data_IF_700460975133
#
_entry.id   IF_700460975133
#
_cell.length_a   1.000
_cell.length_b   1.000
_cell.length_c   1.000
_cell.angle_alpha   90.00
_cell.angle_beta   90.00
_cell.angle_gamma   90.00
#
_symmetry.space_group_name_H-M   'P 1'
#
loop_
_entity.id
_entity.type
_entity.pdbx_description
1 polymer ?
#
# COMPACT_ATOMS: atom_id res chain seq x y z
N UNK A 1 5.04 -6.11 10.55
CA UNK A 1 3.22 -6.93 11.19
C UNK A 1 3.84 -7.01 12.60
N UNK A 2 5.07 -7.81 13.36
CA UNK A 2 4.93 -7.80 14.35
C UNK A 2 4.76 -6.62 15.80
N UNK A 3 6.37 -5.99 14.61
CA UNK A 3 6.53 -4.56 15.42
C UNK A 3 4.99 -3.82 15.44
N UNK A 4 4.09 -3.75 14.56
CA UNK A 4 2.87 -3.34 14.48
C UNK A 4 1.97 -3.29 15.78
N UNK A 5 1.89 -4.86 15.56
CA UNK A 5 1.07 -5.43 16.57
C UNK A 5 1.24 -4.95 18.41
N UNK A 6 3.28 -5.30 18.38
CA UNK A 6 3.74 -4.38 19.94
C UNK A 6 3.28 -3.16 19.50
N UNK A 7 3.48 -2.33 18.94
CA UNK A 7 2.97 -0.64 19.08
C UNK A 7 1.58 -0.83 19.13
N UNK A 8 0.54 -1.74 18.79
CA UNK A 8 -0.97 -1.15 18.64
C UNK A 8 -1.58 -1.94 20.01
N UNK A 9 -0.56 -2.78 20.91
CA UNK A 9 -1.30 -3.52 21.62
C UNK A 9 -2.38 -2.77 22.68
N UNK A 10 -2.18 -2.03 23.28
CA UNK A 10 -2.79 -0.95 24.07
C UNK A 10 -4.27 -0.51 23.21
N UNK A 11 -4.12 -0.08 22.49
CA UNK A 11 -5.42 0.22 21.32
C UNK A 11 -6.19 -1.29 21.14
N UNK A 12 -5.35 -2.02 20.74
CA UNK A 12 -5.91 -3.52 20.17
C UNK A 12 -6.55 -4.33 21.34
N UNK A 13 -6.28 -4.01 22.53
CA UNK A 13 -6.73 -4.37 24.11
C UNK A 13 -8.47 -3.80 24.36
N UNK A 14 -8.44 -2.29 23.61
CA UNK A 14 -10.11 -2.10 23.44
C UNK A 14 -10.33 -2.27 22.32
N UNK A 15 -9.75 -2.42 21.19
CA UNK A 15 -10.72 -1.95 20.08
C UNK A 15 -10.66 -3.74 19.62
N UNK A 16 -10.25 -4.64 19.58
CA UNK A 16 -9.21 -5.78 19.00
C UNK A 16 -9.38 -6.62 20.01
N UNK A 17 -10.20 -6.92 20.98
CA UNK A 17 -9.15 -8.05 21.96
C UNK A 17 -9.04 -9.44 21.79
N UNK A 18 -9.69 -10.13 20.62
CA UNK A 18 -8.70 -10.89 19.98
C UNK A 18 -7.78 -11.31 19.44
N UNK A 19 -6.83 -9.93 19.35
CA UNK A 19 -5.58 -9.63 18.65
C UNK A 19 -4.64 -10.90 19.75
N UNK A 20 -3.28 -11.64 18.72
CA UNK A 20 -2.49 -11.83 19.56
C UNK A 20 -1.90 -11.91 20.50
N UNK A 21 -1.63 -10.43 20.67
CA UNK A 21 -0.64 -9.90 22.36
C UNK A 21 -1.84 -9.82 23.11
N UNK A 22 -2.60 -9.15 23.03
CA UNK A 22 -4.30 -8.53 24.18
C UNK A 22 -4.53 -9.93 24.36
N UNK A 23 -5.01 -11.17 23.48
CA UNK A 23 -5.27 -12.40 23.90
C UNK A 23 -4.57 -13.25 25.09
N UNK A 24 -3.14 -12.77 24.91
CA UNK A 24 -2.42 -13.57 25.65
C UNK A 24 -1.39 -14.66 24.80
N UNK A 25 -1.69 -14.92 24.20
CA UNK A 25 -1.20 -15.82 22.83
C UNK A 25 0.53 -15.75 22.65
N UNK A 26 0.62 -14.30 22.46
CA UNK A 26 1.53 -13.70 22.10
C UNK A 26 2.06 -12.79 23.25
N UNK A 27 3.22 -13.01 24.19
CA UNK A 27 3.80 -11.67 25.18
C UNK A 27 4.17 -10.91 24.18
N UNK A 28 4.25 -9.09 24.23
CA UNK A 28 4.67 -8.33 24.09
C UNK A 28 6.47 -8.48 23.63
N UNK A 29 7.21 -9.07 24.69
CA UNK A 29 8.23 -9.68 24.50
C UNK A 29 8.68 -10.27 23.32
N UNK A 30 7.61 -11.51 23.37
CA UNK A 30 8.06 -12.11 22.25
C UNK A 30 7.67 -11.41 20.46
N UNK A 31 6.71 -10.55 20.42
CA UNK A 31 6.44 -10.05 19.72
C UNK A 31 7.74 -8.74 18.93
N UNK A 32 8.01 -7.96 19.71
CA UNK A 32 8.82 -7.57 19.44
C UNK A 32 10.45 -8.18 19.40
N UNK A 33 10.92 -9.04 19.84
CA UNK A 33 12.30 -10.13 19.61
C UNK A 33 11.83 -10.50 18.71
N UNK A 34 10.42 -10.91 18.10
CA UNK A 34 10.25 -11.25 16.38
C UNK A 34 10.40 -10.34 15.88
N UNK A 35 10.28 -9.27 15.60
CA UNK A 35 10.28 -7.95 15.01
C UNK A 35 11.98 -7.85 14.83
N UNK A 36 12.84 -7.43 15.91
CA UNK A 36 14.07 -7.45 15.96
C UNK A 36 14.44 -8.03 15.09
N UNK A 37 14.79 -9.82 15.24
CA UNK A 37 15.04 -10.76 14.64
C UNK A 37 14.98 -10.83 13.19
N UNK A 38 13.58 -10.75 12.35
CA UNK A 38 13.34 -10.80 11.41
C UNK A 38 14.47 -9.76 10.43
N UNK A 39 13.81 -8.40 11.19
CA UNK A 39 14.94 -7.09 10.81
C UNK A 39 16.21 -7.47 11.05
N UNK A 40 16.84 -8.13 11.92
CA UNK A 40 18.29 -8.28 12.05
C UNK A 40 18.38 -9.59 10.49
N UNK A 41 18.22 -10.45 10.40
CA UNK A 41 17.83 -11.97 8.98
C UNK A 41 17.71 -10.94 7.71
N UNK A 42 17.12 -10.04 7.92
CA UNK A 42 16.32 -9.39 6.50
C UNK A 42 17.98 -8.31 6.03
N UNK A 43 18.52 -8.02 7.31
CA UNK A 43 19.24 -6.72 6.90
C UNK A 43 20.55 -7.69 6.96
N UNK A 44 21.04 -8.84 7.68
CA UNK A 44 21.98 -10.08 7.04
C UNK A 44 21.63 -10.59 5.34
N UNK A 45 20.23 -10.89 4.90
CA UNK A 45 20.35 -11.12 3.46
C UNK A 45 20.53 -10.05 2.80
N UNK A 46 20.45 -8.83 3.14
CA UNK A 46 20.52 -7.60 2.53
C UNK A 46 21.88 -6.87 2.42
N UNK A 47 22.80 -7.73 2.86
CA UNK A 47 24.98 -7.81 2.67
C UNK A 47 24.52 -8.44 1.19
N UNK A 48 24.03 -9.45 0.68
CA UNK A 48 24.24 -9.87 -0.66
C UNK A 48 24.04 -9.00 -2.07
N UNK A 49 23.27 -7.43 -1.43
CA UNK A 49 23.24 -6.67 -2.31
C UNK A 49 23.84 -5.76 -2.91
N UNK A 50 25.33 -5.84 -1.79
CA UNK A 50 26.09 -4.33 -2.63
C UNK A 50 25.90 -3.53 -1.41
N UNK A 51 27.10 -2.42 -1.24
CA UNK A 51 26.75 -1.34 -0.62
C UNK A 51 25.33 -0.54 -0.63
N UNK A 52 24.74 -0.26 -1.91
CA UNK A 52 23.97 0.62 -2.13
C UNK A 52 22.48 -0.20 -1.40
N UNK A 53 22.04 -1.44 -1.90
CA UNK A 53 21.09 -2.32 -1.71
C UNK A 53 21.10 -2.53 -0.09
N UNK A 54 22.22 -2.20 0.68
CA UNK A 54 22.17 -2.63 2.16
C UNK A 54 21.87 -1.20 2.44
N UNK A 55 22.42 -0.17 1.63
CA UNK A 55 21.66 1.30 2.61
C UNK A 55 20.53 1.43 2.64
N UNK A 56 19.57 0.98 1.33
CA UNK A 56 18.37 1.22 1.31
C UNK A 56 17.91 0.24 2.20
N UNK A 57 18.00 -1.10 2.45
CA UNK A 57 17.77 -1.87 3.27
C UNK A 57 17.70 -1.29 4.65
N UNK A 58 18.52 -0.65 5.01
CA UNK A 58 18.80 0.30 6.92
C UNK A 58 17.52 0.72 6.53
N UNK A 59 17.23 1.84 5.45
CA UNK A 59 16.81 3.14 5.09
C UNK A 59 15.31 2.19 5.50
N UNK A 60 14.64 1.14 4.81
CA UNK A 60 13.09 0.90 5.11
C UNK A 60 12.69 0.35 5.79
N UNK A 61 14.51 -0.79 7.10
CA UNK A 61 14.06 -0.89 8.19
C UNK A 61 13.83 0.56 9.10
N UNK A 62 14.62 1.39 9.27
CA UNK A 62 14.50 2.55 9.91
C UNK A 62 13.41 3.48 9.72
N UNK A 63 12.42 3.69 8.20
CA UNK A 63 11.34 4.08 8.11
C UNK A 63 10.00 2.92 8.72
N UNK A 64 10.02 1.54 8.71
CA UNK A 64 9.14 0.65 8.83
C UNK A 64 9.05 1.07 10.66
N UNK A 65 10.44 1.07 11.04
CA UNK A 65 10.57 1.20 13.09
C UNK A 65 10.16 2.67 13.18
N UNK A 66 10.16 3.43 12.37
CA UNK A 66 9.73 5.28 12.77
C UNK A 66 8.36 4.82 12.50
N UNK A 67 7.72 4.22 10.96
CA UNK A 67 6.59 4.30 11.41
C UNK A 67 5.45 4.14 12.31
N UNK A 68 6.03 2.69 13.02
CA UNK A 68 5.47 1.79 14.02
C UNK A 68 5.24 2.23 15.36
N UNK A 69 6.43 3.01 15.51
CA UNK A 69 6.86 3.83 17.20
C UNK A 69 6.50 5.13 17.23
N UNK A 70 6.74 5.52 16.26
CA UNK A 70 6.86 7.48 16.31
C UNK A 70 5.79 8.17 15.18
N UNK A 71 5.51 7.59 14.26
CA UNK A 71 4.95 8.38 13.13
C UNK A 71 3.61 8.20 13.04
N UNK A 72 2.72 7.01 13.68
CA UNK A 72 1.47 6.43 12.79
C UNK A 72 0.51 6.95 13.30
N UNK A 73 0.71 7.92 14.55
CA UNK A 73 -0.29 8.12 15.35
C UNK A 73 -0.30 10.29 15.39
N UNK A 74 0.51 10.58 14.13
CA UNK A 74 1.26 11.90 13.74
C UNK A 74 0.11 12.65 12.54
N UNK A 75 0.61 14.13 12.17
CA UNK A 75 -0.09 13.98 10.98
C UNK A 75 0.98 13.52 9.74
N UNK A 76 2.42 13.43 10.55
CA UNK A 76 3.23 12.82 9.42
C UNK A 76 3.34 11.11 8.86
N UNK A 77 1.96 10.30 9.53
CA UNK A 77 1.80 9.20 9.64
C UNK A 77 1.93 8.54 8.03
N UNK A 78 0.94 9.36 6.97
CA UNK A 78 0.97 9.17 5.68
C UNK A 78 2.45 9.04 4.98
N UNK A 79 3.20 10.42 5.40
CA UNK A 79 4.13 10.35 4.43
C UNK A 79 5.32 9.13 4.88
N UNK A 80 5.33 8.74 6.59
CA UNK A 80 6.36 7.96 6.55
C UNK A 80 6.02 6.91 6.28
N UNK A 81 4.86 6.34 6.04
CA UNK A 81 4.25 5.12 4.99
C UNK A 81 4.39 5.19 3.83
N UNK A 82 4.13 6.63 2.96
CA UNK A 82 4.28 6.58 1.52
C UNK A 82 5.88 5.88 1.87
N UNK A 83 7.17 6.63 2.42
CA UNK A 83 8.35 6.49 2.39
C UNK A 83 9.22 5.42 2.75
N UNK A 84 8.32 4.93 3.21
CA UNK A 84 8.84 3.06 3.79
C UNK A 84 8.06 2.31 2.30
N UNK A 85 7.08 2.48 1.80
CA UNK A 85 6.56 1.63 0.38
C UNK A 85 7.38 1.99 -0.65
N UNK A 86 8.03 3.66 -0.70
CA UNK A 86 8.72 4.11 -1.99
C UNK A 86 10.34 3.12 -1.53
N UNK A 87 10.55 3.22 -0.66
CA UNK A 87 12.29 2.56 -0.24
C UNK A 87 12.35 0.80 -0.62
N UNK A 88 10.79 0.65 -0.22
CA UNK A 88 10.50 -1.26 -0.76
C UNK A 88 11.02 -1.44 -1.89
N UNK A 89 9.91 -0.69 -2.86
CA UNK A 89 10.58 -0.40 -4.11
C UNK A 89 11.75 -0.08 -4.08
N UNK A 90 12.70 0.90 -4.08
CA UNK A 90 14.05 0.78 -4.62
C UNK A 90 14.92 -0.18 -3.59
N UNK A 91 14.93 -1.03 -2.98
CA UNK A 91 15.19 -2.05 -2.30
C UNK A 91 15.13 -3.66 -3.83
N UNK A 92 13.97 -3.75 -3.43
CA UNK A 92 13.63 -4.35 -5.23
C UNK A 92 14.63 -4.14 -6.29
N UNK A 93 14.95 -2.83 -6.41
CA UNK A 93 15.83 -2.37 -7.39
C UNK A 93 17.30 -2.46 -7.27
N UNK A 94 17.46 -3.11 -5.96
CA UNK A 94 18.74 -2.88 -5.39
C UNK A 94 19.56 -1.43 -5.41
N UNK A 95 18.69 -0.64 -4.96
CA UNK A 95 18.90 1.06 -5.17
C UNK A 95 19.16 1.78 -6.26
N UNK A 96 19.04 1.08 -7.51
CA UNK A 96 18.98 1.64 -8.47
C UNK A 96 18.27 3.17 -9.00
N UNK A 97 18.89 4.28 -9.53
CA UNK A 97 18.02 5.41 -9.99
C UNK A 97 16.98 5.34 -10.53
N UNK A 98 17.13 4.14 -11.61
CA UNK A 98 16.12 4.33 -12.67
C UNK A 98 14.56 3.56 -11.82
N UNK A 99 14.48 3.15 -11.20
CA UNK A 99 13.23 2.61 -10.21
C UNK A 99 13.03 3.69 -9.14
N UNK A 100 13.64 5.61 -9.52
CA UNK A 100 13.13 6.82 -9.03
C UNK A 100 11.34 6.95 -8.98
N UNK A 101 11.40 7.11 -10.54
CA UNK A 101 9.67 7.28 -10.81
C UNK A 101 9.13 6.27 -10.37
N UNK A 102 9.05 5.24 -10.11
CA UNK A 102 8.27 3.84 -9.81
C UNK A 102 8.25 3.76 -8.38
N UNK A 103 9.59 4.38 -7.26
CA UNK A 103 9.09 4.05 -6.01
C UNK A 103 8.85 5.50 -5.49
N UNK A 104 8.69 6.94 -6.26
CA UNK A 104 7.99 7.66 -6.01
C UNK A 104 6.40 7.74 -6.26
N UNK A 105 6.27 7.08 -7.32
CA UNK A 105 4.86 7.03 -7.62
C UNK A 105 4.14 5.90 -6.32
N UNK A 106 4.30 5.08 -6.56
CA UNK A 106 4.24 3.80 -5.13
C UNK A 106 3.85 4.57 -3.86
N UNK A 107 5.10 5.65 -3.90
CA UNK A 107 4.73 6.35 -2.05
C UNK A 107 4.15 7.06 -2.19
N UNK A 108 3.75 7.95 -3.65
CA UNK A 108 2.99 8.93 -3.41
C UNK A 108 1.57 8.16 -3.61
N UNK A 109 1.12 7.43 -3.80
CA UNK A 109 -0.04 6.38 -3.86
C UNK A 109 -0.35 6.25 -2.67
N UNK A 110 0.64 5.72 -2.01
CA UNK A 110 0.51 5.30 -0.36
C UNK A 110 0.18 6.67 0.60
N UNK A 111 0.78 7.67 0.01
CA UNK A 111 0.76 8.61 1.06
C UNK A 111 -1.21 8.82 0.57
N UNK A 112 -1.46 8.85 -0.13
CA UNK A 112 -3.11 9.06 -0.60
C UNK A 112 -3.72 8.27 0.17
N UNK A 113 -3.29 6.81 0.09
CA UNK A 113 -4.46 5.80 0.69
C UNK A 113 -4.12 5.66 2.47
N UNK A 114 -3.42 6.15 2.62
CA UNK A 114 -2.82 6.15 4.16
C UNK A 114 -3.68 7.35 4.50
N UNK A 115 -3.70 8.53 4.47
CA UNK A 115 -4.27 9.78 4.53
C UNK A 115 -5.61 9.28 4.58
N UNK A 116 -6.35 8.94 3.46
CA UNK A 116 -7.61 8.63 3.18
C UNK A 116 -8.10 7.45 4.48
N UNK A 117 -7.14 6.39 4.93
CA UNK A 117 -7.44 5.50 5.98
C UNK A 117 -7.35 6.01 7.43
N UNK A 118 -7.14 7.23 7.86
CA UNK A 118 -7.55 7.57 9.36
C UNK A 118 -8.79 8.35 9.44
N UNK A 119 -9.86 8.38 8.41
CA UNK A 119 -11.20 8.43 8.43
C UNK A 119 -11.91 7.45 7.67
N UNK A 120 -11.45 6.20 8.15
CA UNK A 120 -12.30 4.64 8.32
C UNK A 120 -13.75 4.64 9.25
N UNK A 121 -13.31 5.53 10.26
CA UNK A 121 -14.02 5.09 11.29
C UNK A 121 -14.98 6.53 12.03
N UNK A 122 -14.39 7.69 11.44
CA UNK A 122 -15.36 8.62 11.39
C UNK A 122 -15.65 9.37 10.37
N UNK A 123 -15.50 8.90 9.08
CA UNK A 123 -15.59 9.83 7.86
C UNK A 123 -14.07 9.93 7.73
N UNK A 124 -13.97 11.12 6.31
CA UNK A 124 -13.10 12.06 6.29
C UNK A 124 -13.68 13.00 5.69
N UNK A 125 -12.89 14.26 4.98
CA UNK A 125 -13.31 15.62 4.62
C UNK A 125 -13.14 15.46 3.26
N UNK A 126 -13.52 16.46 2.57
CA UNK A 126 -13.53 16.13 0.47
C UNK A 126 -12.60 16.59 0.08
N UNK A 127 -11.59 17.63 0.86
CA UNK A 127 -9.85 18.07 0.94
C UNK A 127 -9.42 16.70 0.59
N UNK A 128 -8.72 16.16 1.58
CA UNK A 128 -8.63 14.57 1.39
C UNK A 128 -8.42 13.84 0.32
N UNK A 129 -9.78 13.32 0.28
CA UNK A 129 -10.75 12.62 -0.88
C UNK A 129 -10.26 12.97 -2.62
N UNK A 130 -10.75 14.70 -2.74
CA UNK A 130 -9.67 15.07 -4.42
C UNK A 130 -8.16 14.89 -3.77
N UNK A 131 -7.92 15.27 -2.94
CA UNK A 131 -6.17 14.80 -3.26
C UNK A 131 -5.47 13.54 -3.56
N UNK A 132 -6.20 12.77 -3.19
CA UNK A 132 -6.19 11.01 -3.46
C UNK A 132 -6.64 11.02 -4.60
N UNK A 133 -7.67 11.72 -5.58
CA UNK A 133 -8.24 11.03 -6.83
C UNK A 133 -6.94 12.11 -7.53
N UNK A 134 -6.75 13.27 -7.22
CA UNK A 134 -5.59 14.00 -7.81
C UNK A 134 -4.12 13.22 -7.64
N UNK A 135 -3.96 12.88 -6.71
CA UNK A 135 -2.56 12.00 -6.61
C UNK A 135 -2.49 10.53 -7.48
N UNK A 136 -3.50 9.99 -8.04
CA UNK A 136 -4.00 8.68 -8.16
C UNK A 136 -4.04 9.31 -9.51
N UNK A 137 -4.34 10.22 -10.60
CA UNK A 137 -4.35 10.72 -11.64
C UNK A 137 -3.11 11.09 -12.38
N UNK A 138 -2.22 11.67 -11.25
CA UNK A 138 -0.87 11.98 -11.47
C UNK A 138 -0.36 10.84 -11.78
N UNK A 139 0.16 9.62 -10.59
CA UNK A 139 0.82 8.66 -10.66
C UNK A 139 0.60 7.60 -11.75
N UNK A 140 -0.59 7.42 -12.67
CA UNK A 140 -1.02 7.02 -13.54
C UNK A 140 -0.16 7.65 -14.59
N UNK A 141 -0.35 8.81 -14.84
CA UNK A 141 0.33 9.48 -16.03
C UNK A 141 1.24 9.44 -15.72
N UNK A 142 1.84 10.16 -15.14
CA UNK A 142 3.62 9.66 -14.72
C UNK A 142 3.50 8.55 -15.15
N UNK A 143 2.82 7.46 -14.89
CA UNK A 143 3.57 6.20 -15.03
C UNK A 143 3.49 5.82 -16.81
N UNK A 144 2.21 6.54 -17.70
CA UNK A 144 2.12 6.11 -18.86
C UNK A 144 2.90 7.07 -19.89
N UNK A 145 3.40 8.56 -19.03
CA UNK A 145 4.12 9.02 -19.80
C UNK A 145 5.53 8.75 -19.99
N UNK A 146 6.55 8.07 -18.45
CA UNK A 146 7.14 7.25 -18.34
C UNK A 146 7.20 6.41 -19.60
N UNK A 147 6.42 5.36 -19.52
CA UNK A 147 6.37 4.41 -20.85
C UNK A 147 6.37 5.15 -22.44
N UNK A 148 6.05 6.22 -22.41
CA UNK A 148 5.39 6.57 -23.95
C UNK A 148 6.96 7.16 -24.41
N UNK A 149 7.42 7.58 -22.91
CA UNK A 149 8.84 8.73 -23.59
C UNK A 149 10.02 7.91 -23.75
N UNK A 150 10.07 6.50 -23.11
CA UNK A 150 11.24 5.83 -22.82
C UNK A 150 11.79 4.79 -23.90
N UNK A 151 12.20 4.46 -24.10
CA UNK A 151 13.34 3.53 -24.95
C UNK A 151 11.93 1.89 -25.13
N UNK A 152 11.49 2.22 -24.85
CA UNK A 152 10.34 0.89 -24.58
C UNK A 152 9.65 0.77 -26.29
N UNK A 153 9.49 -0.44 -26.32
CA UNK A 153 8.24 -1.20 -27.53
C UNK A 153 6.92 0.37 -27.63
N UNK A 154 6.51 0.37 -28.75
CA UNK A 154 5.29 0.76 -28.39
C UNK A 154 4.02 -0.27 -27.78
N UNK A 155 4.08 -1.17 -28.04
CA UNK A 155 3.29 -2.75 -27.36
C UNK A 155 3.45 -2.69 -25.34
N UNK A 156 4.64 -2.11 -25.45
CA UNK A 156 4.97 -1.88 -23.64
C UNK A 156 4.44 -0.53 -22.91
N UNK A 157 3.88 0.53 -23.96
CA UNK A 157 3.00 1.63 -23.40
C UNK A 157 1.96 1.65 -23.79
N UNK A 158 1.40 0.81 -24.63
CA UNK A 158 0.36 0.09 -24.75
C UNK A 158 -0.21 -0.64 -23.58
N UNK A 159 0.49 -1.41 -23.03
CA UNK A 159 0.07 -2.91 -21.90
C UNK A 159 0.04 -1.45 -20.88
N UNK A 160 1.56 -0.91 -20.65
CA UNK A 160 1.80 0.79 -19.28
C UNK A 160 0.26 1.12 -19.03
N UNK A 161 -0.20 1.75 -20.41
CA UNK A 161 -1.77 2.59 -20.38
C UNK A 161 -2.52 1.50 -20.04
N UNK A 162 -2.74 0.52 -20.28
CA UNK A 162 -4.27 -0.47 -19.79
C UNK A 162 -3.76 -0.48 -18.37
N UNK A 163 -2.55 -1.10 -17.96
CA UNK A 163 -2.33 -1.23 -16.06
C UNK A 163 -2.92 0.07 -15.55
N UNK A 164 -2.15 1.14 -15.92
CA UNK A 164 -2.21 2.39 -15.08
C UNK A 164 -4.13 3.02 -15.41
N UNK A 165 -4.17 2.23 -16.29
CA UNK A 165 -5.77 3.04 -17.01
C UNK A 165 -6.63 1.78 -15.98
N UNK A 166 -6.15 1.29 -15.50
CA UNK A 166 -7.30 0.17 -14.43
C UNK A 166 -6.88 0.87 -13.24
N UNK A 167 -5.89 0.89 -12.66
CA UNK A 167 -5.54 1.47 -11.69
C UNK A 167 -6.38 2.65 -11.03
N UNK A 168 -5.66 3.48 -12.48
CA UNK A 168 -6.47 4.77 -12.15
C UNK A 168 -8.30 4.97 -12.20
N UNK A 169 -9.01 3.83 -13.12
CA UNK A 169 -10.14 3.88 -13.12
C UNK A 169 -10.63 3.61 -11.65
N UNK A 170 -10.24 2.03 -11.20
CA UNK A 170 -10.64 1.69 -10.12
C UNK A 170 -10.59 2.26 -9.07
N UNK A 171 -9.10 2.88 -8.71
CA UNK A 171 -8.78 3.46 -7.24
C UNK A 171 -9.54 5.13 -7.14
N UNK A 172 -9.53 5.72 -8.80
CA UNK A 172 -9.60 7.36 -8.65
C UNK A 172 -11.36 7.28 -8.61
N UNK A 173 -12.08 5.96 -8.74
CA UNK A 173 -13.60 6.53 -8.50
C UNK A 173 -14.55 6.06 -7.11
N UNK A 174 -13.26 5.21 -6.47
CA UNK A 174 -13.80 4.85 -5.35
C UNK A 174 -13.17 5.63 -4.71
N UNK A 175 -12.22 6.60 -4.52
CA UNK A 175 -11.73 7.99 -4.27
C UNK A 175 -12.45 8.95 -4.06
N UNK A 176 -13.09 9.32 -5.34
CA UNK A 176 -13.75 10.41 -5.74
C UNK A 176 -15.54 9.99 -5.34
N UNK A 177 -15.99 8.66 -5.13
CA UNK A 177 -16.84 8.49 -3.86
C UNK A 177 -16.96 9.01 -2.59
N UNK A 178 -15.52 8.86 -2.46
CA UNK A 178 -14.81 9.60 -0.70
C UNK A 178 -15.07 10.61 -0.82
N UNK A 179 -14.65 11.13 -1.71
CA UNK A 179 -14.64 12.74 -1.61
C UNK A 179 -16.17 13.52 -1.76
N UNK A 180 -17.01 13.03 -3.03
CA UNK A 180 -18.45 13.32 -2.77
C UNK A 180 -19.22 13.29 -1.56
N UNK A 181 -18.75 11.91 -0.83
CA UNK A 181 -20.06 11.92 0.28
C UNK A 181 -18.65 11.02 0.96
N UNK A 182 -18.20 11.67 2.18
CA UNK A 182 -17.01 11.28 2.35
C UNK A 182 -17.18 10.82 4.05
N UNK A 183 -18.23 9.95 4.36
CA UNK A 183 -18.52 9.06 5.41
C UNK A 183 -17.52 7.57 5.49
N UNK A 184 -17.70 7.17 6.60
CA UNK A 184 -17.15 5.85 7.20
C UNK A 184 -16.95 4.72 5.89
N UNK A 185 -17.57 4.59 5.76
CA UNK A 185 -18.10 3.63 4.83
C UNK A 185 -17.75 3.72 3.09
N UNK A 186 -17.89 4.96 2.67
CA UNK A 186 -16.98 4.92 1.16
C UNK A 186 -15.69 5.06 1.46
N UNK A 187 -15.20 5.49 2.59
CA UNK A 187 -13.90 6.02 2.86
C UNK A 187 -13.32 4.13 2.94
N UNK A 188 -13.48 3.74 3.70
CA UNK A 188 -13.23 2.15 3.64
C UNK A 188 -13.22 1.45 2.41
N UNK A 189 -13.85 1.69 1.74
CA UNK A 189 -14.16 1.19 -0.28
C UNK A 189 -13.22 1.74 -1.10
N UNK A 190 -12.70 3.12 -0.33
CA UNK A 190 -11.85 3.83 -1.13
C UNK A 190 -10.40 3.29 -0.55
N UNK A 191 -9.93 3.03 0.46
CA UNK A 191 -8.92 2.50 1.05
C UNK A 191 -8.86 1.22 0.71
N UNK A 192 -9.88 0.26 1.04
CA UNK A 192 -9.99 -1.06 0.09
C UNK A 192 -9.53 -0.78 -1.09
N UNK A 193 -10.30 -0.90 -2.18
CA UNK A 193 -9.51 -0.29 -3.28
C UNK A 193 -8.25 0.01 -3.74
N UNK A 194 -7.89 1.19 -2.70
CA UNK A 194 -6.85 1.81 -2.85
C UNK A 194 -5.13 0.92 -2.54
N UNK A 195 -5.99 -0.21 -1.25
CA UNK A 195 -5.08 -1.34 -1.18
C UNK A 195 -4.64 -2.31 -2.64
N UNK A 196 -5.67 -2.74 -2.96
CA UNK A 196 -6.05 -3.36 -3.77
C UNK A 196 -5.09 -3.04 -5.58
N UNK A 197 -5.53 -1.59 -5.11
CA UNK A 197 -4.97 -0.81 -6.39
C UNK A 197 -3.14 -1.34 -6.95
N UNK A 198 -2.93 -1.38 -5.32
CA UNK A 198 -0.96 -1.31 -5.76
C UNK A 198 -0.78 -2.41 -6.71
N UNK A 199 -1.62 -3.29 -7.16
CA UNK A 199 -1.69 -4.79 -7.97
C UNK A 199 -1.06 -4.01 -9.58
N UNK A 200 -2.38 -3.60 -10.13
CA UNK A 200 -2.45 -2.99 -11.66
C UNK A 200 -1.28 -1.77 -11.57
N UNK A 201 -0.96 -1.23 -10.60
CA UNK A 201 -0.33 0.07 -10.60
C UNK A 201 1.60 -0.47 -10.55
N UNK A 202 1.73 -1.51 -9.78
CA UNK A 202 2.91 -2.17 -9.87
C UNK A 202 3.21 -3.01 -11.28
N UNK A 203 2.04 -3.90 -11.54
CA UNK A 203 1.98 -4.30 -12.96
C UNK A 203 2.33 -3.25 -14.37
N UNK A 204 1.69 -2.21 -14.14
CA UNK A 204 1.53 -1.28 -15.37
C UNK A 204 3.41 -1.02 -15.16
N UNK A 205 3.99 -0.67 -14.07
CA UNK A 205 5.01 -0.13 -13.71
C UNK A 205 6.67 -1.29 -14.33
N UNK A 206 6.13 -2.48 -14.12
CA UNK A 206 7.14 -3.50 -14.66
C UNK A 206 6.92 -3.67 -16.46
N UNK A 207 5.75 -3.22 -16.99
CA UNK A 207 5.26 -3.48 -18.46
C UNK A 207 6.37 -2.23 -18.98
N UNK A 208 6.16 -1.08 -18.08
CA UNK A 208 6.80 -0.25 -18.73
C UNK A 208 8.66 -0.34 -18.48
N UNK A 209 8.82 -1.35 -17.44
CA UNK A 209 10.64 -1.58 -17.32
C UNK A 209 11.05 -2.93 -17.40
N UNK A 210 10.47 -3.82 -17.98
CA UNK A 210 10.76 -5.13 -18.51
C UNK A 210 10.21 -5.57 -19.31
N UNK A 211 8.71 -5.91 -19.22
CA UNK A 211 8.11 -6.98 -20.65
C UNK A 211 6.53 -7.13 -19.92
N UNK A 212 5.60 -6.60 -20.87
CA UNK A 212 3.94 -7.08 -20.40
C UNK A 212 3.95 -8.62 -19.91
N UNK A 213 4.44 -9.29 -20.35
CA UNK A 213 4.15 -11.00 -19.66
C UNK A 213 5.03 -10.33 -18.30
N UNK A 214 5.78 -9.84 -17.84
CA UNK A 214 6.12 -9.47 -16.34
C UNK A 214 4.63 -8.66 -15.81
N UNK A 215 4.50 -7.83 -16.49
CA UNK A 215 3.33 -6.89 -15.73
C UNK A 215 2.20 -8.22 -16.03
N UNK A 216 1.71 -8.46 -16.26
CA UNK A 216 0.51 -9.84 -16.79
C UNK A 216 0.34 -10.66 -15.59
N UNK A 217 1.85 -11.29 -15.24
CA UNK A 217 2.27 -12.40 -14.60
C UNK A 217 1.98 -11.35 -12.68
N UNK A 218 2.16 -10.41 -12.64
CA UNK A 218 2.12 -10.05 -11.53
C UNK A 218 0.20 -9.58 -11.35
N UNK A 219 -0.49 -9.47 -12.17
CA UNK A 219 -1.71 -9.51 -12.03
C UNK A 219 -2.47 -10.99 -12.07
N UNK A 220 -1.96 -11.90 -12.43
CA UNK A 220 -2.31 -13.38 -12.55
C UNK A 220 -2.00 -14.32 -11.01
N UNK A 221 -1.06 -13.63 -10.28
CA UNK A 221 -0.11 -14.08 -9.20
C UNK A 221 -1.69 -13.19 -7.85
N UNK A 222 -1.81 -12.13 -8.24
CA UNK A 222 -2.82 -11.82 -7.25
C UNK A 222 -3.84 -12.58 -6.61
N UNK A 223 -3.88 -13.14 -5.45
CA UNK A 223 -4.98 -13.86 -4.97
C UNK A 223 -6.34 -13.26 -5.11
N UNK A 224 -7.16 -14.59 -5.91
CA UNK A 224 -8.10 -14.09 -6.58
C UNK A 224 -8.97 -13.84 -5.18
N UNK A 225 -9.18 -13.05 -4.52
CA UNK A 225 -9.91 -11.88 -3.71
C UNK A 225 -11.30 -11.67 -3.77
N UNK A 226 -11.74 -13.05 -3.22
CA UNK A 226 -12.89 -13.37 -3.19
C UNK A 226 -14.35 -12.06 -3.63
N UNK A 227 -14.55 -12.90 -4.72
CA UNK A 227 -16.45 -12.87 -4.48
C UNK A 227 -16.74 -12.94 -3.27
N UNK A 228 -17.18 -11.93 -2.43
CA UNK A 228 -17.76 -12.25 -0.86
C UNK A 228 -19.40 -12.94 -1.34
N UNK A 229 -19.34 -14.04 -0.45
CA UNK A 229 -20.90 -14.31 -0.72
C UNK A 229 -21.71 -13.45 -0.72
N UNK A 230 -22.67 -13.47 -1.35
CA UNK A 230 -23.72 -12.64 -1.62
C UNK A 230 -24.70 -12.62 0.32
N UNK A 231 -24.48 -11.25 0.59
CA UNK A 231 -25.05 -11.04 2.11
C UNK A 231 -26.59 -12.15 2.31
N UNK A 232 -26.25 -12.85 3.28
CA UNK A 232 -27.34 -13.42 3.41
C UNK A 232 -28.18 -12.41 4.59
N UNK A 233 -29.21 -12.44 3.77
CA UNK A 233 -30.23 -11.55 4.34
C UNK A 233 -30.99 -12.08 6.01
N UNK A 234 -30.49 -11.12 6.78
CA UNK A 234 -30.77 -11.71 8.27
C UNK A 234 -32.05 -11.82 8.31
N UNK A 235 -33.15 -12.83 9.06
CA UNK A 235 -34.23 -13.40 9.17
C UNK A 235 -34.55 -12.60 10.29
N UNK A 236 -34.62 -11.06 10.60
CA UNK A 236 -35.97 -10.34 11.29
C UNK A 236 -37.38 -10.37 11.04
N UNK A 237 -37.89 -11.45 9.90
CA UNK A 237 -39.04 -10.91 9.06
C UNK A 237 -39.80 -12.43 8.76
N UNK A 238 -39.77 -13.18 10.33
CA UNK A 238 -40.76 -14.36 10.59
C UNK A 238 -41.07 -14.26 12.03
N UNK A 239 -42.16 -13.36 12.63
CA UNK A 239 -42.96 -13.18 13.82
C UNK A 239 -44.33 -12.53 13.17
N UNK A 240 -45.46 -12.97 12.71
CA UNK A 240 -46.56 -12.48 12.64
C UNK A 240 -47.38 -13.96 13.25
#
# INVERSE_FOLDING_TARGET
MALNDYSDRELDAVERPERPIPSGRVTPGQALGLAGGLTGAGLLLATGLGRRGFGVALAVAAAAWGYDLLAKQTPAGPLVMGAARGLDVMLGACGHRAALPAALATGAHTVAVTALARGEVNGSDPVTGWSAVATTAGVATATVVGAVTGRGRWYDAVATAGLAGLYGVTVGRAQAGAAASPDAGTVRDATRRGIAGLLPLQAAQLAAAATPLAGLALVGLAPSCGRSPAASRRPEDRRA
#
